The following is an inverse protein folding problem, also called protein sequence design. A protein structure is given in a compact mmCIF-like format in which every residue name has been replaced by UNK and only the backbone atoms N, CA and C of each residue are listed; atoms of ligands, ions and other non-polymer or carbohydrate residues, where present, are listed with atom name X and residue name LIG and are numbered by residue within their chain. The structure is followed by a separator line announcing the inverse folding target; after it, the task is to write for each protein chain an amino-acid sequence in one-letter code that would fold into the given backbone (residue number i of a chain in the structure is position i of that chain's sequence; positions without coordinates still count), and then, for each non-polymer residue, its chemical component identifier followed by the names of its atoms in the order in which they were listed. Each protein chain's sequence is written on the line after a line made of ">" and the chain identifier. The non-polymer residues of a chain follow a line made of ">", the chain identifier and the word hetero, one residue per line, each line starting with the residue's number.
data_IF_264226044052
#
_entry.id   IF_264226044052
#
_cell.length_a   1.000
_cell.length_b   1.000
_cell.length_c   1.000
_cell.angle_alpha   90.00
_cell.angle_beta   90.00
_cell.angle_gamma   90.00
#
_symmetry.space_group_name_H-M   'P 1'
#
loop_
_entity.id
_entity.type
_entity.pdbx_description
1 polymer ?
#
# COMPACT_ATOMS: atom_id res chain seq x y z
N UNK A 1 -66.54 -1.48 -43.14
CA UNK A 1 -65.94 -3.05 -43.57
C UNK A 1 -64.47 -3.31 -43.77
N UNK A 2 -63.50 -3.89 -43.23
CA UNK A 2 -62.41 -4.62 -44.08
C UNK A 2 -62.14 -5.05 -45.42
N UNK A 3 -60.74 -5.05 -45.61
CA UNK A 3 -59.58 -5.32 -45.52
C UNK A 3 -58.25 -4.65 -46.52
N UNK A 4 -57.19 -4.43 -45.99
CA UNK A 4 -56.15 -5.81 -46.16
C UNK A 4 -55.66 -5.70 -47.21
N UNK A 5 -54.16 -5.22 -47.53
CA UNK A 5 -53.05 -6.23 -48.49
C UNK A 5 -53.05 -5.07 -49.15
N UNK A 6 -51.19 -4.81 -49.33
CA UNK A 6 -49.80 -5.70 -49.17
C UNK A 6 -48.77 -4.64 -48.80
N UNK A 7 -48.22 -4.60 -47.95
CA UNK A 7 -46.44 -4.69 -47.98
C UNK A 7 -45.62 -3.97 -48.39
N UNK A 8 -44.72 -3.09 -47.79
CA UNK A 8 -43.33 -2.84 -48.14
C UNK A 8 -42.11 -3.19 -49.12
N UNK A 9 -41.36 -2.52 -49.30
CA UNK A 9 -40.31 -2.15 -48.75
C UNK A 9 -39.62 -0.68 -48.66
N UNK A 10 -38.70 -0.34 -47.58
CA UNK A 10 -38.03 0.46 -47.65
C UNK A 10 -38.16 2.08 -47.01
N UNK A 11 -38.81 2.14 -45.74
CA UNK A 11 -38.76 3.19 -44.85
C UNK A 11 -37.64 3.30 -44.08
N UNK A 12 -36.68 3.77 -44.16
CA UNK A 12 -35.40 4.38 -43.43
C UNK A 12 -35.56 4.26 -41.91
N UNK A 13 -35.29 2.99 -40.66
CA UNK A 13 -35.27 3.84 -39.08
C UNK A 13 -34.41 4.11 -39.20
N UNK A 14 -34.52 5.57 -39.04
CA UNK A 14 -33.28 5.83 -38.07
C UNK A 14 -33.36 6.03 -36.76
N UNK A 15 -32.10 5.04 -36.49
CA UNK A 15 -32.48 4.43 -34.58
C UNK A 15 -31.63 5.67 -34.09
N UNK A 16 -32.14 6.51 -33.56
CA UNK A 16 -30.91 7.48 -32.85
C UNK A 16 -31.18 6.96 -31.45
N UNK A 17 -29.64 6.18 -31.67
CA UNK A 17 -29.40 5.49 -30.55
C UNK A 17 -28.42 6.74 -29.93
N UNK A 18 -29.20 7.48 -28.40
CA UNK A 18 -28.87 8.34 -27.80
C UNK A 18 -27.29 7.48 -26.93
N UNK A 19 -26.08 7.14 -27.53
CA UNK A 19 -25.45 6.80 -26.40
C UNK A 19 -25.00 8.02 -25.77
N UNK A 20 -25.71 7.62 -24.15
CA UNK A 20 -25.33 8.14 -22.87
C UNK A 20 -24.07 7.69 -22.66
N UNK A 21 -22.85 8.39 -23.26
CA UNK A 21 -21.69 8.30 -22.62
C UNK A 21 -21.55 8.36 -21.28
N UNK A 22 -21.82 7.73 -20.20
CA UNK A 22 -21.32 7.54 -18.68
C UNK A 22 -20.29 7.85 -18.67
N UNK A 23 -19.63 8.94 -18.34
CA UNK A 23 -18.11 9.07 -18.56
C UNK A 23 -18.01 7.79 -17.08
N UNK A 24 -16.66 6.70 -17.89
CA UNK A 24 -16.32 5.88 -16.99
C UNK A 24 -15.36 7.01 -15.64
N UNK A 25 -16.36 6.84 -14.64
CA UNK A 25 -15.80 7.38 -13.23
C UNK A 25 -14.35 6.58 -13.25
N UNK A 26 -13.46 7.20 -13.54
CA UNK A 26 -12.21 6.67 -13.07
C UNK A 26 -12.11 7.16 -11.83
N UNK A 27 -11.93 6.22 -10.71
CA UNK A 27 -11.57 5.95 -8.88
C UNK A 27 -10.73 7.50 -9.62
N UNK A 28 -11.48 8.54 -8.75
CA UNK A 28 -10.63 9.44 -8.62
C UNK A 28 -9.72 9.39 -6.97
N UNK A 29 -8.40 9.06 -7.10
CA UNK A 29 -7.83 8.47 -6.01
C UNK A 29 -7.01 10.61 -6.03
N UNK A 30 -7.99 11.01 -4.98
CA UNK A 30 -7.34 12.41 -4.94
C UNK A 30 -5.93 12.33 -5.13
N UNK A 31 -5.49 12.91 -5.68
CA UNK A 31 -3.96 13.60 -5.62
C UNK A 31 -3.55 13.61 -3.82
N UNK A 32 -3.25 12.45 -3.03
CA UNK A 32 -2.94 13.02 -1.96
C UNK A 32 -1.51 13.77 -1.77
N UNK A 33 -1.02 15.14 -1.34
CA UNK A 33 -0.43 15.64 -1.36
C UNK A 33 0.55 14.81 -0.42
N UNK A 34 1.75 14.46 -1.46
CA UNK A 34 3.36 13.59 -0.46
C UNK A 34 3.59 14.07 0.75
N UNK A 35 3.17 15.30 1.12
CA UNK A 35 3.84 15.80 2.11
C UNK A 35 2.57 15.24 3.46
N UNK A 36 3.24 15.09 4.30
CA UNK A 36 2.36 14.82 5.68
C UNK A 36 1.65 15.92 6.04
N UNK A 37 0.25 16.41 6.03
CA UNK A 37 -0.35 16.58 6.78
C UNK A 37 -0.95 16.99 7.94
N UNK A 38 -1.20 17.74 9.07
CA UNK A 38 -2.23 17.36 10.31
C UNK A 38 -3.13 16.48 9.92
N UNK A 39 -3.71 16.65 8.98
CA UNK A 39 -5.23 15.70 9.02
C UNK A 39 -5.02 14.13 8.54
N UNK A 40 -3.77 13.96 7.89
CA UNK A 40 -3.35 12.74 7.74
C UNK A 40 -2.87 12.48 9.41
N UNK A 41 -2.03 13.05 10.11
CA UNK A 41 -1.78 12.59 11.69
C UNK A 41 -3.30 12.29 12.22
N UNK A 42 -4.20 13.14 12.01
CA UNK A 42 -5.77 13.14 12.86
C UNK A 42 -6.75 11.59 11.72
N UNK A 43 -5.90 11.50 10.83
CA UNK A 43 -6.96 10.22 10.07
C UNK A 43 -6.88 9.11 10.13
N UNK A 44 -5.82 8.54 11.57
CA UNK A 44 -5.30 7.29 11.64
C UNK A 44 -4.16 6.73 10.96
N UNK A 45 -3.39 7.57 10.07
CA UNK A 45 -2.10 7.08 9.34
C UNK A 45 -1.02 6.51 10.89
N UNK A 46 -0.61 5.60 10.34
CA UNK A 46 0.75 5.32 11.13
C UNK A 46 2.08 5.70 10.87
N UNK A 47 2.98 6.35 11.94
CA UNK A 47 4.36 6.60 11.33
C UNK A 47 5.69 5.87 11.70
N UNK A 48 6.21 5.29 10.50
CA UNK A 48 7.57 4.99 11.46
C UNK A 48 9.19 5.73 11.11
N UNK A 49 9.77 5.09 10.93
CA UNK A 49 11.04 6.16 10.98
C UNK A 49 12.38 5.14 11.40
N UNK A 50 13.23 5.19 10.09
CA UNK A 50 14.30 4.11 10.22
C UNK A 50 15.30 5.03 10.89
N UNK A 51 16.18 4.30 11.74
CA UNK A 51 17.36 5.19 12.19
C UNK A 51 18.55 4.29 11.60
N UNK A 52 18.49 3.24 11.21
CA UNK A 52 19.91 2.64 9.93
C UNK A 52 19.66 2.37 8.79
N UNK A 53 19.92 2.25 7.78
CA UNK A 53 21.45 3.46 7.83
C UNK A 53 20.90 4.92 7.35
N UNK A 54 21.72 5.56 7.74
CA UNK A 54 21.70 7.25 8.02
C UNK A 54 21.28 7.61 7.20
N UNK A 55 21.45 7.11 5.44
CA UNK A 55 20.92 7.44 4.38
C UNK A 55 19.40 7.47 4.27
N UNK A 56 18.79 6.63 4.94
CA UNK A 56 17.17 5.98 5.47
C UNK A 56 16.85 6.63 6.27
N UNK A 57 17.65 7.68 6.90
CA UNK A 57 17.00 8.40 8.29
C UNK A 57 16.17 9.03 8.30
N UNK A 58 14.72 9.04 8.18
CA UNK A 58 13.23 9.55 7.73
C UNK A 58 12.58 9.62 8.35
N UNK A 59 11.35 10.00 8.64
CA UNK A 59 10.22 9.48 8.90
C UNK A 59 9.00 9.25 8.23
N UNK A 60 8.52 8.13 7.68
CA UNK A 60 7.36 7.35 6.87
C UNK A 60 6.25 7.37 6.85
N UNK A 61 5.35 7.72 6.37
CA UNK A 61 4.00 7.46 6.43
C UNK A 61 3.01 6.05 5.82
N UNK A 62 2.09 5.66 6.53
CA UNK A 62 1.79 4.25 6.26
C UNK A 62 0.30 4.40 6.33
N UNK A 63 -0.20 3.96 5.84
CA UNK A 63 -1.92 3.67 5.36
C UNK A 63 -1.92 2.39 5.88
N UNK A 64 -2.54 2.28 7.22
CA UNK A 64 -3.18 0.91 7.62
C UNK A 64 -3.79 0.09 6.84
N UNK A 65 -4.08 -1.27 6.98
CA UNK A 65 -5.00 -2.53 6.70
C UNK A 65 -6.02 -1.44 7.12
N UNK A 66 -7.60 -1.55 6.45
CA UNK A 66 -8.63 -1.13 6.25
C UNK A 66 -9.37 -1.86 7.67
N UNK A 67 -9.58 -2.95 7.08
CA UNK A 67 -10.62 -4.11 7.60
C UNK A 67 -9.47 -5.81 7.82
N UNK A 68 -8.66 -5.38 8.06
CA UNK A 68 -7.73 -6.77 8.76
C UNK A 68 -6.62 -6.77 9.68
N UNK A 69 -6.16 -7.83 9.85
CA UNK A 69 -4.85 -7.21 10.87
C UNK A 69 -5.18 -6.54 11.82
N UNK A 70 -4.08 -6.74 12.64
CA UNK A 70 -4.42 -5.74 14.49
C UNK A 70 -4.13 -4.32 13.85
N UNK A 71 -4.40 -3.42 15.17
CA UNK A 71 -3.95 -1.98 15.17
C UNK A 71 -2.23 -2.16 15.32
N UNK A 72 -1.53 -1.14 14.79
CA UNK A 72 0.09 -1.02 15.17
C UNK A 72 -0.17 -0.32 16.59
N UNK A 73 -1.42 0.77 17.17
CA UNK A 73 -1.36 0.89 18.50
C UNK A 73 -1.04 -0.26 19.57
N UNK A 74 -1.57 -1.45 19.17
CA UNK A 74 -1.74 -2.90 19.95
C UNK A 74 0.05 -3.44 20.20
N UNK A 75 1.10 -2.60 19.24
CA UNK A 75 2.54 -3.34 19.83
C UNK A 75 3.20 -2.35 19.10
N UNK A 76 4.42 -1.78 20.19
CA UNK A 76 5.54 -1.24 19.74
C UNK A 76 6.91 -1.66 19.28
N UNK A 77 7.39 -1.22 18.46
CA UNK A 77 8.73 -2.14 17.86
C UNK A 77 9.58 -0.71 17.45
N UNK A 78 10.58 -1.13 18.72
CA UNK A 78 11.93 -0.44 18.52
C UNK A 78 12.97 -1.52 18.66
N UNK A 79 14.11 -0.58 17.37
CA UNK A 79 15.18 -1.23 16.97
C UNK A 79 15.02 -2.51 16.27
N UNK A 80 14.12 -2.88 15.66
CA UNK A 80 13.21 -3.92 14.95
C UNK A 80 14.01 -3.67 13.60
N UNK A 81 14.33 -5.17 12.46
CA UNK A 81 15.00 -4.59 11.27
C UNK A 81 13.45 -4.68 10.52
N UNK A 82 13.66 -3.81 9.44
CA UNK A 82 12.73 -3.90 7.87
C UNK A 82 13.42 -4.77 7.00
N UNK A 83 13.02 -6.06 7.17
CA UNK A 83 13.23 -7.02 6.12
C UNK A 83 12.51 -7.19 5.13
N UNK A 84 13.61 -7.07 3.91
CA UNK A 84 13.01 -7.15 2.31
C UNK A 84 13.01 -8.69 2.00
N UNK A 85 11.50 -9.36 2.12
CA UNK A 85 11.04 -10.82 1.89
C UNK A 85 11.53 -11.26 0.79
N UNK A 86 11.79 -12.55 0.71
CA UNK A 86 12.48 -13.77 -0.08
C UNK A 86 11.09 -15.19 -0.67
N UNK A 87 10.31 -15.17 -1.02
CA UNK A 87 10.24 -14.18 -2.77
C UNK A 87 9.42 -12.50 -1.89
N UNK A 88 10.06 -11.48 -3.01
CA UNK A 88 9.98 -10.22 -2.77
C UNK A 88 8.31 -9.89 -2.58
N UNK A 89 7.37 -10.25 -3.13
CA UNK A 89 6.32 -10.54 -3.83
C UNK A 89 5.45 -11.43 -1.87
N UNK A 90 5.91 -12.13 -1.37
CA UNK A 90 5.33 -12.99 -0.39
C UNK A 90 4.49 -13.61 -0.54
N UNK A 91 4.01 -14.25 -2.03
CA UNK A 91 3.05 -14.88 -2.40
C UNK A 91 3.23 -16.61 -2.18
N UNK A 92 4.44 -16.64 -1.77
CA UNK A 92 4.17 -18.20 -1.19
C UNK A 92 5.19 -18.02 0.19
N UNK A 93 5.42 -19.49 0.56
CA UNK A 93 6.46 -19.43 1.72
C UNK A 93 7.58 -18.51 1.70
N UNK A 94 7.48 -17.43 3.09
CA UNK A 94 9.33 -17.13 2.85
C UNK A 94 10.31 -17.72 3.35
N UNK A 95 11.25 -17.62 2.35
CA UNK A 95 12.10 -18.59 2.18
C UNK A 95 13.60 -17.76 3.59
N UNK A 96 13.25 -16.54 3.38
CA UNK A 96 14.55 -16.20 4.92
C UNK A 96 13.65 -15.29 6.34
N UNK A 97 13.21 -16.60 6.58
CA UNK A 97 12.33 -17.05 7.41
C UNK A 97 13.36 -16.39 8.78
N UNK A 98 14.16 -16.34 9.14
CA UNK A 98 15.38 -16.24 10.24
C UNK A 98 15.45 -14.99 10.67
N UNK A 99 15.63 -14.18 9.10
CA UNK A 99 15.93 -12.96 9.43
C UNK A 99 14.72 -12.31 9.54
N UNK A 100 13.54 -12.81 9.26
CA UNK A 100 12.16 -11.94 9.36
C UNK A 100 11.65 -12.39 11.08
N UNK A 101 12.14 -13.26 11.44
CA UNK A 101 10.95 -13.80 13.00
C UNK A 101 11.47 -12.82 13.97
N UNK A 102 10.14 -11.94 14.58
CA UNK A 102 10.59 -11.19 15.29
C UNK A 102 10.69 -9.48 14.38
N UNK A 103 10.85 -9.68 13.92
CA UNK A 103 10.82 -8.26 12.89
C UNK A 103 9.90 -7.76 11.64
N UNK A 104 9.99 -6.65 11.35
CA UNK A 104 9.03 -5.92 10.18
C UNK A 104 9.14 -7.03 8.83
N UNK A 105 8.07 -7.01 8.29
CA UNK A 105 8.18 -7.34 6.65
C UNK A 105 8.26 -6.26 5.56
N UNK A 106 9.17 -6.23 4.71
CA UNK A 106 8.62 -5.19 3.76
C UNK A 106 8.90 -6.15 2.30
N UNK A 107 7.82 -5.77 1.91
CA UNK A 107 6.96 -6.77 0.74
C UNK A 107 6.47 -6.55 -0.39
N UNK A 108 6.64 -6.52 -1.70
CA UNK A 108 6.19 -6.41 -3.10
C UNK A 108 4.70 -6.22 -3.24
N UNK A 109 4.14 -5.25 -3.65
CA UNK A 109 2.44 -5.35 -4.03
C UNK A 109 2.71 -6.20 -5.51
N UNK A 110 1.66 -7.08 -5.39
CA UNK A 110 1.71 -7.68 -6.87
C UNK A 110 0.63 -9.23 -6.42
N UNK A 111 0.51 -9.88 -7.17
CA UNK A 111 0.55 -11.55 -7.42
C UNK A 111 -0.65 -12.03 -6.68
N UNK A 112 -0.49 -11.41 -5.59
CA UNK A 112 -1.72 -11.91 -4.23
C UNK A 112 -2.32 -10.96 -3.57
N UNK A 113 -3.46 -11.10 -3.18
CA UNK A 113 -3.86 -9.92 -2.07
C UNK A 113 -3.40 -9.93 -0.70
N UNK A 114 -3.53 -8.94 -0.07
CA UNK A 114 -2.35 -8.06 0.83
C UNK A 114 -2.71 -8.81 2.52
N UNK A 115 -4.00 -9.96 2.01
CA UNK A 115 -4.08 -10.29 3.45
C UNK A 115 -3.21 -11.36 3.15
N UNK A 116 -3.00 -12.14 2.12
CA UNK A 116 -2.41 -13.40 1.47
C UNK A 116 -1.00 -12.86 1.83
N UNK A 117 -0.30 -11.97 1.70
CA UNK A 117 1.07 -11.63 1.74
C UNK A 117 1.31 -11.37 3.40
N UNK A 118 0.13 -10.99 4.37
CA UNK A 118 0.15 -10.20 5.46
C UNK A 118 0.54 -11.54 6.26
N UNK A 119 -0.61 -12.55 6.11
CA UNK A 119 -0.53 -14.27 6.70
C UNK A 119 1.12 -14.91 6.03
N UNK A 120 1.47 -14.48 5.23
CA UNK A 120 3.18 -15.33 4.47
C UNK A 120 3.93 -14.85 5.41
N UNK A 121 3.85 -13.17 6.07
CA UNK A 121 4.56 -12.39 6.86
C UNK A 121 4.35 -13.10 8.23
N UNK A 122 3.47 -13.53 8.95
CA UNK A 122 3.06 -13.81 9.95
C UNK A 122 3.71 -15.16 10.89
N UNK A 123 3.16 -15.99 9.47
CA UNK A 123 3.67 -17.65 9.46
C UNK A 123 5.23 -17.52 9.48
N UNK A 124 6.21 -16.31 8.86
CA UNK A 124 7.17 -16.63 8.71
C UNK A 124 7.44 -16.00 9.91
N UNK A 125 6.90 -15.33 10.90
CA UNK A 125 7.55 -15.20 11.94
C UNK A 125 7.20 -13.63 12.48
N UNK A 126 7.12 -12.83 11.61
CA UNK A 126 6.99 -11.64 11.34
C UNK A 126 5.64 -10.65 12.63
N UNK A 127 6.43 -9.47 12.77
CA UNK A 127 5.50 -8.71 14.05
C UNK A 127 5.05 -7.72 13.34
N UNK A 128 4.71 -7.51 11.74
CA UNK A 128 4.29 -6.38 10.99
C UNK A 128 4.74 -7.08 9.98
N UNK A 129 3.79 -6.14 8.71
CA UNK A 129 3.84 -6.47 7.28
C UNK A 129 3.59 -4.89 6.74
N UNK A 130 4.84 -4.58 5.97
CA UNK A 130 4.47 -3.37 5.43
C UNK A 130 4.49 -3.58 3.35
N UNK A 131 3.92 -3.28 2.81
CA UNK A 131 3.48 -3.54 1.55
C UNK A 131 3.61 -2.36 1.03
N UNK A 132 4.33 -2.25 -0.16
CA UNK A 132 4.74 -1.08 -1.12
C UNK A 132 4.98 -1.45 -2.31
N UNK A 133 4.29 -0.44 -3.51
CA UNK A 133 4.60 -0.97 -4.76
C UNK A 133 6.08 -0.38 -5.55
N UNK A 134 6.52 -1.68 -5.96
CA UNK A 134 8.14 -1.73 -5.96
C UNK A 134 7.96 -1.57 -7.75
N UNK A 135 7.17 -1.08 -8.60
CA UNK A 135 7.02 -0.85 -9.82
C UNK A 135 6.90 0.68 -10.24
N UNK A 136 7.92 1.31 -10.53
CA UNK A 136 7.62 2.30 -10.72
C UNK A 136 6.40 3.38 -12.03
N UNK A 137 6.44 2.44 -12.64
CA UNK A 137 5.46 2.16 -14.48
C UNK A 137 4.18 2.45 -13.43
N UNK A 138 3.89 1.80 -12.78
CA UNK A 138 2.17 1.18 -12.18
C UNK A 138 1.82 2.88 -11.89
N UNK A 139 0.54 3.06 -12.48
CA UNK A 139 -0.61 3.71 -12.29
C UNK A 139 -1.03 4.17 -10.83
N UNK A 140 -0.36 3.46 -9.82
CA UNK A 140 -0.84 3.39 -8.11
C UNK A 140 0.59 3.89 -7.74
N UNK A 141 1.44 4.44 -8.34
CA UNK A 141 3.29 4.31 -7.65
C UNK A 141 3.31 5.34 -6.82
N UNK A 142 2.23 6.28 -7.05
CA UNK A 142 2.27 7.38 -6.36
C UNK A 142 1.10 7.84 -5.32
N UNK A 143 0.42 6.64 -5.23
CA UNK A 143 -0.70 6.77 -4.25
C UNK A 143 -0.75 5.60 -3.12
N UNK A 144 -1.31 6.04 -1.96
CA UNK A 144 -1.40 5.42 -0.77
C UNK A 144 -2.51 4.50 -1.44
N UNK A 145 -2.61 3.41 -1.03
CA UNK A 145 -3.65 2.14 -1.65
C UNK A 145 -4.39 1.98 -0.24
N UNK A 146 -5.67 1.77 -0.28
CA UNK A 146 -6.59 1.47 0.86
C UNK A 146 -6.35 -0.40 1.05
N UNK A 147 -5.76 -0.60 1.78
CA UNK A 147 -5.97 -2.63 1.70
C UNK A 147 -6.62 -2.95 2.36
N UNK A 148 -7.39 -3.42 1.35
CA UNK A 148 -8.79 -4.25 2.33
C UNK A 148 -8.56 -5.82 2.25
N UNK A 149 -9.50 -6.50 3.04
CA UNK A 149 -9.76 -7.87 3.08
C UNK A 149 -10.07 -8.23 2.02
N UNK A 150 -9.88 -10.09 1.82
CA UNK A 150 -9.99 -10.79 0.40
C UNK A 150 -11.34 -11.26 0.26
N UNK A 151 -12.11 -11.06 1.22
CA UNK A 151 -13.89 -11.94 1.88
C UNK A 151 -13.48 -13.15 1.74
N UNK A 152 -12.29 -13.96 2.38
CA UNK A 152 -12.28 -15.19 2.83
C UNK A 152 -12.09 -15.49 3.93
N UNK A 153 -11.69 -16.53 4.72
CA UNK A 153 -12.39 -16.85 6.03
C UNK A 153 -11.40 -16.93 7.19
N UNK A 154 -9.95 -16.35 6.22
CA UNK A 154 -8.66 -16.19 7.10
C UNK A 154 -8.53 -14.84 7.01
N UNK A 155 -7.89 -15.06 8.69
CA UNK A 155 -7.31 -13.35 9.17
C UNK A 155 -5.68 -13.63 9.65
N UNK A 156 -5.20 -11.98 9.69
CA UNK A 156 -4.05 -11.98 9.86
C UNK A 156 -3.88 -11.36 11.35
N UNK A 157 -3.02 -11.73 11.84
CA UNK A 157 -2.80 -11.29 13.76
C UNK A 157 -1.34 -10.52 13.89
N UNK A 158 -0.81 -9.83 12.75
CA UNK A 158 -0.34 -8.93 12.84
C UNK A 158 -0.71 -7.42 12.18
N UNK A 159 -0.12 -6.30 12.58
CA UNK A 159 -0.48 -4.82 11.60
C UNK A 159 0.32 -4.99 10.36
N UNK A 160 -0.65 -4.48 9.71
CA UNK A 160 0.09 -4.11 8.03
C UNK A 160 -0.15 -2.75 7.73
N UNK A 161 0.36 -2.23 6.60
CA UNK A 161 0.04 -0.96 6.35
C UNK A 161 0.92 -0.50 4.92
N UNK A 162 0.27 0.46 4.19
CA UNK A 162 0.78 0.44 2.68
C UNK A 162 1.84 1.78 2.49
N UNK A 163 3.19 1.32 2.10
CA UNK A 163 4.01 2.35 2.32
C UNK A 163 4.09 3.16 0.25
N UNK A 164 3.78 4.06 0.39
CA UNK A 164 4.34 5.00 -0.70
C UNK A 164 5.30 3.95 -1.81
N UNK A 165 4.85 4.13 -2.95
CA UNK A 165 5.91 3.35 -4.03
C UNK A 165 7.23 4.44 -3.96
N UNK A 166 7.36 5.48 -4.44
CA UNK A 166 8.35 6.45 -4.02
C UNK A 166 9.45 5.85 -2.77
N UNK A 167 8.57 6.04 -1.33
CA UNK A 167 9.38 5.41 -0.68
C UNK A 167 9.78 3.98 -0.58
N UNK A 168 9.14 3.21 -1.07
CA UNK A 168 9.48 1.51 -1.05
C UNK A 168 10.65 1.52 -1.97
N UNK A 169 10.83 1.84 -3.25
CA UNK A 169 12.04 2.06 -3.83
C UNK A 169 13.12 2.82 -3.69
N UNK A 170 13.29 4.12 -3.04
CA UNK A 170 14.38 4.26 -1.97
C UNK A 170 14.80 3.40 -1.45
N UNK A 171 13.73 2.94 -0.38
CA UNK A 171 14.64 1.80 1.03
C UNK A 171 15.25 0.84 0.24
N UNK A 172 14.53 0.06 -0.74
CA UNK A 172 15.39 -0.89 -1.08
C UNK A 172 16.15 -1.16 -2.59
N UNK A 173 16.15 -0.37 -3.13
CA UNK A 173 17.46 0.25 -3.81
C UNK A 173 18.80 0.31 -3.15
N UNK A 174 18.43 1.40 -2.19
CA UNK A 174 19.39 1.72 -0.88
C UNK A 174 19.91 0.77 -0.41
N UNK A 175 18.94 -0.65 0.57
CA UNK A 175 19.82 -1.90 0.92
C UNK A 175 20.31 -2.33 0.11
N UNK A 176 19.83 -2.58 -1.16
CA UNK A 176 20.48 -3.16 -2.01
C UNK A 176 21.85 -2.70 -2.49
N UNK A 177 21.80 -1.52 -3.11
CA UNK A 177 23.46 -0.86 -3.51
C UNK A 177 24.12 -1.31 -2.02
N UNK A 178 23.93 -1.03 -0.58
CA UNK A 178 24.45 -1.15 0.23
C UNK A 178 24.41 -2.37 1.06
N UNK A 179 24.09 -3.59 0.27
CA UNK A 179 24.13 -4.79 0.59
C UNK A 179 23.77 -5.00 1.19
N UNK A 180 22.76 -4.27 2.45
CA UNK A 180 22.05 -4.55 3.60
C UNK A 180 21.30 -5.31 3.47
N UNK A 181 20.60 -6.60 4.36
CA UNK A 181 19.70 -7.14 4.36
C UNK A 181 18.34 -6.24 4.91
N UNK A 182 18.64 -5.70 5.77
CA UNK A 182 17.58 -5.03 6.78
C UNK A 182 18.12 -3.55 7.11
N UNK A 183 16.87 -2.44 6.97
CA UNK A 183 17.03 -1.28 7.93
C UNK A 183 16.75 -1.49 9.54
N UNK A 184 16.99 -0.30 9.73
CA UNK A 184 16.40 -0.27 11.52
C UNK A 184 15.48 0.35 11.63
N UNK A 185 14.69 -0.05 12.47
CA UNK A 185 13.43 0.88 12.41
C UNK A 185 12.71 0.86 14.03
N UNK A 186 11.68 1.80 14.24
CA UNK A 186 10.61 2.24 15.03
C UNK A 186 9.48 2.59 14.48
N UNK A 187 8.16 1.48 15.14
CA UNK A 187 7.05 2.15 14.84
C UNK A 187 6.17 1.27 16.02
N UNK A 188 5.10 2.23 16.16
CA UNK A 188 4.79 3.21 15.49
C UNK A 188 5.13 4.70 16.38
N UNK A 189 5.46 5.85 15.88
CA UNK A 189 6.41 7.03 16.20
C UNK A 189 4.98 8.42 16.55
N UNK A 190 5.28 8.71 17.75
CA UNK A 190 4.11 9.21 18.00
C UNK A 190 4.11 10.95 17.55
N UNK A 191 3.50 11.42 16.71
CA UNK A 191 3.60 12.50 16.07
C UNK A 191 2.57 13.30 16.79
N UNK A 192 1.36 13.10 17.46
CA UNK A 192 0.71 13.99 17.77
C UNK A 192 0.81 15.25 18.17
N UNK A 193 2.25 16.03 19.00
CA UNK A 193 1.91 17.38 19.22
C UNK A 193 3.23 18.05 17.89
N UNK A 194 3.55 17.21 16.83
CA UNK A 194 4.71 17.18 16.00
C UNK A 194 4.31 18.63 14.89
N UNK A 195 4.48 19.69 14.71
CA UNK A 195 4.18 20.18 13.49
C UNK A 195 4.58 19.72 12.04
N UNK A 196 3.53 19.50 11.32
CA UNK A 196 4.20 18.71 10.29
C UNK A 196 5.42 19.23 9.62
N UNK A 197 6.16 20.58 9.47
CA UNK A 197 7.22 21.40 8.98
C UNK A 197 8.39 20.41 10.09
N UNK A 198 8.20 20.42 10.87
CA UNK A 198 9.43 19.82 12.38
C UNK A 198 9.35 18.20 12.23
N UNK A 199 8.85 17.28 10.92
CA UNK A 199 8.81 16.16 10.84
C UNK A 199 10.15 15.77 9.96
N UNK A 200 10.79 14.64 10.25
CA UNK A 200 11.82 14.15 8.87
C UNK A 200 11.59 13.91 7.60
N UNK A 201 11.44 14.66 7.01
CA UNK A 201 10.62 14.29 5.59
C UNK A 201 11.56 13.62 4.60
N UNK A 202 11.41 12.09 4.04
CA UNK A 202 12.03 11.67 2.86
C UNK A 202 11.90 13.25 1.57
N UNK A 203 13.59 13.77 1.33
CA UNK A 203 13.67 14.79 0.43
C UNK A 203 12.97 14.44 -1.07
N UNK A 204 12.85 13.39 -1.11
CA UNK A 204 12.29 12.87 -2.87
C UNK A 204 10.90 13.04 -2.75
N UNK A 205 9.90 13.42 -2.12
CA UNK A 205 8.53 13.87 -1.95
C UNK A 205 8.29 14.29 -1.97
N UNK A 206 8.95 15.79 -2.24
CA UNK A 206 8.32 17.17 -3.36
C UNK A 206 8.10 18.22 -1.83
N UNK A 207 8.28 19.32 -1.83
CA UNK A 207 7.60 20.23 -0.90
C UNK A 207 6.44 20.86 -1.39
#
# INVERSE_FOLDING_TARGET
>A
MYALTCLNPIAIAINLLLLVIAPLSGVNHPTIHDIVTTQDIIAGDVFFEITEPAVLEYTYRLRPAKDFGISFASQRLFGVALVLTKPSDACTKIQNYRELRGNVALIERGECSFLSKTINAELAGAKAAIITEFNNESNEFEFYIEMIHDNTSRDAHIPAGFLLGKNGIVIRSTLMRLRRPHAIMNIPVNLTFVPPAQINHPPWLGW
#
